data_IF_837674566014
#
_entry.id   IF_837674566014
#
_cell.length_a   1.000
_cell.length_b   1.000
_cell.length_c   1.000
_cell.angle_alpha   90.00
_cell.angle_beta   90.00
_cell.angle_gamma   90.00
#
_symmetry.space_group_name_H-M   'P 1'
#
loop_
_entity.id
_entity.type
_entity.pdbx_description
1 polymer ?
#
# COMPACT_ATOMS: atom_id res chain seq x y z
N UNK A 1 -11.02 23.47 4.68
CA UNK A 1 -10.84 22.06 4.85
C UNK A 1 -8.68 21.54 4.38
N UNK A 2 -7.96 21.41 5.33
CA UNK A 2 -6.95 21.38 4.21
C UNK A 2 -6.72 19.87 4.01
N UNK A 3 -5.38 20.07 2.54
CA UNK A 3 -5.20 18.53 1.99
C UNK A 3 -4.12 18.42 3.48
N UNK A 4 -3.92 17.08 3.61
CA UNK A 4 -2.41 16.65 4.29
C UNK A 4 -2.15 15.62 3.59
N UNK A 5 -0.50 16.28 3.43
CA UNK A 5 0.35 14.89 2.24
C UNK A 5 0.96 14.43 3.15
N UNK A 6 1.07 12.86 3.13
CA UNK A 6 1.87 12.01 3.55
C UNK A 6 2.96 10.98 2.81
N UNK A 7 3.82 10.71 3.63
CA UNK A 7 4.84 10.29 2.63
C UNK A 7 5.47 8.61 3.58
N UNK A 8 5.33 7.69 2.54
CA UNK A 8 5.73 6.32 3.28
C UNK A 8 6.77 5.80 2.92
N UNK A 9 7.67 5.34 3.63
CA UNK A 9 8.61 4.24 3.82
C UNK A 9 7.84 3.05 2.76
N UNK A 10 9.29 2.41 2.20
CA UNK A 10 8.78 0.93 1.90
C UNK A 10 8.44 0.51 2.92
N UNK A 11 9.19 0.13 4.07
CA UNK A 11 9.15 -0.47 5.04
C UNK A 11 7.70 -0.33 5.67
N UNK A 12 7.07 0.71 5.72
CA UNK A 12 5.92 1.21 6.36
C UNK A 12 5.05 0.25 5.39
N UNK A 13 4.83 0.34 4.00
CA UNK A 13 4.05 0.06 3.42
C UNK A 13 3.92 -1.21 3.05
N UNK A 14 5.32 -2.21 3.68
CA UNK A 14 5.52 -3.90 3.11
C UNK A 14 4.81 -4.20 4.72
N UNK A 15 4.78 -3.52 5.66
CA UNK A 15 4.16 -3.54 7.15
C UNK A 15 2.76 -3.72 7.29
N UNK A 16 1.98 -2.46 6.00
CA UNK A 16 0.52 -2.42 6.18
C UNK A 16 -0.22 -3.38 5.33
N UNK A 17 0.58 -3.74 4.42
CA UNK A 17 0.44 -4.88 3.24
C UNK A 17 0.57 -6.14 4.00
N UNK A 18 1.03 -6.54 5.13
CA UNK A 18 1.40 -7.77 5.57
C UNK A 18 2.32 -8.18 4.75
N UNK A 19 3.80 -7.80 3.80
CA UNK A 19 4.16 -8.33 3.05
C UNK A 19 4.12 -7.63 1.53
N UNK A 20 3.41 -7.25 1.46
CA UNK A 20 2.75 -7.55 0.36
C UNK A 20 1.88 -8.98 -0.46
N UNK A 21 1.68 -9.36 0.43
CA UNK A 21 0.50 -10.42 0.46
C UNK A 21 -0.48 -10.33 -0.22
N UNK A 22 -0.01 -11.95 -1.03
CA UNK A 22 -1.52 -12.07 -2.49
C UNK A 22 -3.00 -12.22 -1.31
N UNK A 23 -3.48 -12.26 -0.35
CA UNK A 23 -4.39 -12.07 -0.38
C UNK A 23 -4.50 -10.74 0.40
N UNK A 24 -3.89 -9.94 -0.13
CA UNK A 24 -3.99 -8.32 -0.24
C UNK A 24 -3.74 -7.75 -1.55
N UNK A 25 -3.64 -8.36 -2.41
CA UNK A 25 -3.59 -8.02 -3.61
C UNK A 25 -4.61 -8.06 -4.48
N UNK A 26 -5.14 -6.37 -4.74
CA UNK A 26 -6.16 -6.13 -5.49
C UNK A 26 -6.34 -6.37 -7.31
N UNK A 27 -5.27 -6.05 -8.09
CA UNK A 27 -5.08 -5.96 -8.96
C UNK A 27 -3.58 -6.43 -9.47
N UNK A 28 -3.52 -6.55 -10.82
CA UNK A 28 -2.06 -6.98 -11.28
C UNK A 28 -2.34 -6.72 -13.08
N UNK A 29 -0.87 -6.80 -13.06
CA UNK A 29 -1.26 -6.23 -15.23
C UNK A 29 0.37 -5.98 -15.54
N UNK A 30 0.40 -5.09 -16.73
CA UNK A 30 1.48 -5.12 -17.00
C UNK A 30 2.44 -3.69 -16.25
N UNK A 31 1.70 -2.56 -15.59
CA UNK A 31 1.66 -1.61 -14.69
C UNK A 31 2.21 -1.95 -13.50
N UNK A 32 2.37 -3.68 -13.09
CA UNK A 32 2.62 -4.06 -11.72
C UNK A 32 1.54 -4.54 -11.07
N UNK A 33 1.54 -4.29 -9.35
CA UNK A 33 0.73 -4.85 -8.64
C UNK A 33 0.36 -3.73 -7.73
N UNK A 34 -1.27 -3.84 -7.10
CA UNK A 34 -1.85 -2.66 -6.46
C UNK A 34 -2.72 -3.88 -5.34
N UNK A 35 -1.79 -3.28 -4.07
CA UNK A 35 -2.37 -3.86 -2.54
C UNK A 35 -3.24 -3.36 -1.78
N UNK A 36 -4.06 -3.77 -0.97
CA UNK A 36 -4.71 -3.09 -0.13
C UNK A 36 -3.76 -3.32 1.71
N UNK A 37 -3.66 -2.56 2.25
CA UNK A 37 -3.16 -1.93 3.47
C UNK A 37 -3.58 -1.46 4.28
N UNK A 38 -3.19 -1.80 5.62
CA UNK A 38 -3.45 -0.48 6.71
C UNK A 38 -2.31 -0.15 7.82
N UNK A 39 -2.08 1.40 7.83
CA UNK A 39 -0.82 1.02 8.98
C UNK A 39 -1.00 1.10 9.88
N UNK A 40 -0.48 1.14 10.92
CA UNK A 40 -0.47 1.28 12.06
C UNK A 40 -1.58 1.56 12.59
N UNK A 41 -1.39 3.40 12.37
CA UNK A 41 -2.34 4.29 12.95
C UNK A 41 -3.55 4.38 12.34
N UNK A 42 -3.86 2.91 11.66
CA UNK A 42 -5.41 3.00 11.01
C UNK A 42 -5.33 3.42 9.53
N UNK A 43 -4.48 4.22 9.00
CA UNK A 43 -4.85 4.75 7.87
C UNK A 43 -5.13 3.30 6.66
N UNK A 44 -5.81 3.31 5.56
CA UNK A 44 -5.92 2.60 4.70
C UNK A 44 -5.07 3.41 3.38
N UNK A 45 -4.55 2.50 3.07
CA UNK A 45 -3.46 2.52 1.67
C UNK A 45 -3.90 1.55 0.90
N UNK A 46 -3.28 2.02 -0.90
CA UNK A 46 -3.43 1.03 -1.90
C UNK A 46 -2.04 1.28 -2.52
N UNK A 47 -1.25 0.53 -1.80
CA UNK A 47 0.09 1.43 -2.86
C UNK A 47 0.35 0.10 -3.91
N UNK A 48 1.01 0.97 -4.86
CA UNK A 48 1.04 0.21 -6.41
C UNK A 48 2.84 0.39 -6.14
N UNK A 49 3.06 -1.46 -6.30
CA UNK A 49 4.15 -1.74 -7.03
C UNK A 49 4.43 -1.91 -8.33
N UNK A 50 5.18 -1.36 -8.75
CA UNK A 50 6.17 -1.65 -10.34
C UNK A 50 7.01 -2.58 -9.81
N UNK A 51 6.88 -3.25 -11.56
CA UNK A 51 7.70 -4.33 -11.51
C UNK A 51 8.79 -3.88 -12.91
#
# INVERSE_FOLDING_TARGET
MSSTWRIFSYKELHAATNGFSEENKLGEGGFGSVYWGKTSDGLQVTPHVHT
#
